data_IF_583477136059
#
_entry.id   IF_583477136059
#
_cell.length_a   1.000
_cell.length_b   1.000
_cell.length_c   1.000
_cell.angle_alpha   90.00
_cell.angle_beta   90.00
_cell.angle_gamma   90.00
#
_symmetry.space_group_name_H-M   'P 1'
#
loop_
_entity.id
_entity.type
_entity.pdbx_description
1 polymer ?
#
# COMPACT_ATOMS: atom_id res chain seq x y z
N UNK A 1 9.12 -57.34 22.31
CA UNK A 1 10.22 -57.43 21.67
C UNK A 1 10.53 -57.02 20.63
N UNK A 2 10.53 -56.05 19.65
CA UNK A 2 10.12 -55.45 18.10
C UNK A 2 11.10 -54.73 18.05
N UNK A 3 12.44 -54.42 17.75
CA UNK A 3 13.64 -54.36 17.21
C UNK A 3 13.31 -53.42 16.05
N UNK A 4 13.17 -51.89 16.18
CA UNK A 4 12.94 -50.92 15.11
C UNK A 4 14.27 -50.44 14.89
N UNK A 5 15.07 -50.96 13.47
CA UNK A 5 16.04 -49.74 13.02
C UNK A 5 15.89 -49.18 12.42
N UNK A 6 16.99 -47.81 12.52
CA UNK A 6 16.49 -46.95 12.36
C UNK A 6 18.14 -46.87 11.25
N UNK A 7 17.96 -46.88 10.03
CA UNK A 7 18.88 -46.82 8.56
C UNK A 7 19.05 -44.84 8.77
N UNK A 8 20.22 -45.50 8.69
CA UNK A 8 21.27 -43.83 8.66
C UNK A 8 21.29 -43.85 7.52
N UNK A 9 20.67 -42.45 7.05
CA UNK A 9 20.84 -41.19 5.76
C UNK A 9 22.46 -41.16 5.98
N UNK A 10 23.32 -40.82 4.76
CA UNK A 10 24.50 -40.61 4.81
C UNK A 10 24.21 -38.61 4.76
N UNK A 11 24.89 -38.27 5.64
CA UNK A 11 24.56 -36.64 5.30
C UNK A 11 25.62 -36.21 4.11
N UNK A 12 24.84 -35.80 3.03
CA UNK A 12 25.64 -35.11 2.05
C UNK A 12 26.31 -33.47 2.35
N UNK A 13 27.56 -33.47 2.77
CA UNK A 13 27.73 -32.23 2.54
C UNK A 13 28.26 -31.83 1.39
N UNK A 14 27.02 -30.95 0.93
CA UNK A 14 27.55 -29.65 0.06
C UNK A 14 28.91 -28.99 0.52
N UNK A 15 30.20 -29.26 -0.18
CA UNK A 15 30.97 -28.22 -0.60
C UNK A 15 30.48 -27.37 -1.38
N UNK A 16 29.77 -26.28 -1.10
CA UNK A 16 30.21 -25.15 -1.71
C UNK A 16 31.41 -24.39 -2.01
N UNK A 17 32.24 -24.95 -2.65
CA UNK A 17 33.85 -24.54 -3.08
C UNK A 17 33.11 -22.49 -3.70
N UNK A 18 33.01 -21.33 -2.98
CA UNK A 18 32.97 -20.08 -3.22
C UNK A 18 34.36 -20.31 -4.40
N UNK A 19 34.23 -20.47 -5.71
CA UNK A 19 35.21 -19.88 -6.61
C UNK A 19 35.36 -18.43 -6.67
N UNK A 20 36.18 -17.56 -6.50
CA UNK A 20 36.53 -15.94 -6.66
C UNK A 20 36.17 -15.67 -7.91
N UNK A 21 35.65 -16.21 -9.04
CA UNK A 21 36.10 -15.93 -10.20
C UNK A 21 35.08 -14.70 -10.90
N UNK A 22 34.33 -14.19 -9.52
CA UNK A 22 33.31 -13.37 -9.80
C UNK A 22 34.23 -12.04 -10.38
N UNK A 23 35.52 -11.62 -10.78
CA UNK A 23 36.09 -10.48 -11.28
C UNK A 23 36.32 -10.91 -12.73
N UNK A 24 35.59 -11.59 -13.83
CA UNK A 24 36.11 -12.06 -14.82
C UNK A 24 34.28 -11.64 -15.76
N UNK A 25 33.49 -11.84 -14.78
CA UNK A 25 32.19 -12.13 -15.86
C UNK A 25 31.56 -10.51 -15.75
N UNK A 26 32.47 -9.37 -15.28
CA UNK A 26 31.92 -8.06 -15.14
C UNK A 26 31.88 -6.98 -16.36
N UNK A 27 32.61 -7.86 -17.71
CA UNK A 27 32.75 -6.75 -18.54
C UNK A 27 32.17 -6.81 -20.03
N UNK A 28 31.06 -7.53 -20.06
CA UNK A 28 30.28 -7.28 -21.10
C UNK A 28 28.73 -7.72 -20.78
N UNK A 29 27.78 -7.03 -19.74
CA UNK A 29 26.35 -6.97 -19.67
C UNK A 29 26.06 -6.40 -18.62
N UNK A 30 25.03 -5.38 -18.33
CA UNK A 30 24.43 -4.72 -17.70
C UNK A 30 24.34 -4.92 -16.38
N UNK A 31 24.94 -3.52 -15.69
CA UNK A 31 25.33 -3.40 -14.27
C UNK A 31 24.00 -4.22 -13.26
N UNK A 32 24.28 -4.72 -12.48
CA UNK A 32 23.78 -5.42 -11.51
C UNK A 32 22.89 -4.02 -10.87
N UNK A 33 21.14 -4.03 -10.34
CA UNK A 33 20.80 -3.80 -9.56
C UNK A 33 20.15 -3.81 -8.28
N UNK A 34 20.68 -3.06 -7.27
CA UNK A 34 19.80 -3.67 -5.84
C UNK A 34 18.70 -3.97 -5.59
N UNK A 35 17.63 -4.90 -5.26
CA UNK A 35 16.78 -5.02 -4.91
C UNK A 35 16.15 -5.02 -3.34
N UNK A 36 15.12 -4.77 -3.00
CA UNK A 36 14.59 -4.70 -1.62
C UNK A 36 13.23 -4.85 -1.70
N UNK A 37 12.93 -6.23 -0.88
CA UNK A 37 11.39 -6.63 -1.09
C UNK A 37 11.34 -5.67 0.58
N UNK A 38 10.02 -4.95 0.61
CA UNK A 38 9.25 -4.19 1.74
C UNK A 38 8.26 -4.24 2.31
N UNK A 39 7.86 -5.07 3.12
CA UNK A 39 6.18 -5.01 4.36
C UNK A 39 6.03 -3.57 4.31
N UNK A 40 5.25 -2.60 3.85
CA UNK A 40 4.68 -1.48 3.85
C UNK A 40 3.61 -1.56 5.05
N UNK A 41 3.59 -0.69 5.75
CA UNK A 41 2.54 -0.78 7.26
C UNK A 41 2.18 -1.84 7.86
N UNK A 42 3.18 -2.67 8.03
CA UNK A 42 3.87 -3.92 9.07
C UNK A 42 3.84 -3.41 10.07
N UNK A 43 3.67 -4.55 11.35
CA UNK A 43 3.88 -3.63 12.47
C UNK A 43 5.14 -5.10 12.76
N UNK A 44 5.24 -5.99 11.67
CA UNK A 44 6.39 -6.93 11.66
C UNK A 44 6.26 -7.86 10.38
N UNK A 45 7.73 -8.16 9.97
CA UNK A 45 7.82 -8.67 8.88
C UNK A 45 6.46 -10.17 8.45
N UNK A 46 6.49 -9.97 7.30
CA UNK A 46 5.50 -10.92 6.60
C UNK A 46 4.35 -10.65 6.69
N UNK A 47 3.50 -9.28 7.28
CA UNK A 47 2.75 -8.18 7.71
C UNK A 47 2.45 -7.38 6.18
N UNK A 48 1.52 -6.41 6.39
CA UNK A 48 1.68 -5.16 5.62
C UNK A 48 1.22 -5.58 4.05
N UNK A 49 1.58 -4.61 3.02
CA UNK A 49 1.74 -4.48 1.63
C UNK A 49 3.13 -4.70 1.11
N UNK A 50 3.34 -5.41 0.34
CA UNK A 50 4.38 -5.90 0.16
C UNK A 50 5.00 -5.02 -1.41
N UNK A 51 5.97 -4.55 -1.42
CA UNK A 51 6.36 -3.86 -2.28
C UNK A 51 7.97 -4.34 -3.02
N UNK A 52 8.12 -4.26 -3.97
CA UNK A 52 9.99 -4.14 -4.64
C UNK A 52 10.05 -3.19 -4.73
N UNK A 53 11.03 -2.29 -4.34
CA UNK A 53 11.95 -1.56 -4.51
C UNK A 53 13.78 -2.07 -5.37
N UNK A 54 13.69 -1.37 -6.64
CA UNK A 54 15.21 -1.23 -7.23
C UNK A 54 15.76 0.09 -7.16
N UNK A 55 17.09 -0.42 -6.78
CA UNK A 55 17.93 1.07 -7.30
C UNK A 55 19.07 0.41 -8.55
N UNK A 56 18.18 1.29 -9.32
CA UNK A 56 19.39 1.53 -10.61
C UNK A 56 20.23 2.07 -10.67
N UNK A 57 21.52 1.00 -10.88
CA UNK A 57 23.25 2.07 -11.39
C UNK A 57 23.05 2.14 -12.89
N UNK A 58 22.06 1.67 -13.41
CA UNK A 58 22.18 1.76 -15.22
C UNK A 58 20.64 2.33 -15.75
N UNK A 59 20.76 2.93 -17.18
CA UNK A 59 19.61 3.39 -17.64
C UNK A 59 18.65 1.81 -17.33
N UNK A 60 17.54 1.80 -17.03
CA UNK A 60 16.54 1.08 -17.78
C UNK A 60 15.39 1.53 -18.21
N UNK A 61 15.09 0.72 -19.22
CA UNK A 61 13.94 1.14 -20.52
C UNK A 61 12.68 0.59 -19.51
N UNK A 62 11.67 1.42 -20.02
CA UNK A 62 9.99 0.97 -20.11
C UNK A 62 9.69 -0.22 -19.62
N UNK A 63 10.25 -0.71 -20.91
CA UNK A 63 9.54 -2.59 -21.20
C UNK A 63 10.39 -3.28 -20.20
N UNK A 64 11.48 -2.74 -19.63
CA UNK A 64 11.71 -3.69 -18.67
C UNK A 64 11.68 -3.27 -17.47
N UNK A 65 10.92 -2.44 -16.55
CA UNK A 65 10.32 -1.65 -15.99
C UNK A 65 9.32 -2.96 -15.87
N UNK A 66 8.61 -2.58 -16.76
CA UNK A 66 7.12 -3.17 -16.95
C UNK A 66 7.32 -4.27 -16.55
N UNK A 67 8.14 -5.30 -17.42
CA UNK A 67 8.75 -6.81 -17.37
C UNK A 67 9.06 -7.31 -16.16
N UNK A 68 9.87 -6.34 -14.59
CA UNK A 68 10.30 -6.48 -14.12
C UNK A 68 8.87 -6.62 -12.64
N UNK A 69 7.97 -5.47 -12.70
CA UNK A 69 6.98 -5.39 -12.45
C UNK A 69 5.90 -7.28 -12.31
N UNK A 70 5.33 -7.10 -13.95
CA UNK A 70 5.09 -8.35 -13.90
C UNK A 70 5.39 -9.67 -13.99
N UNK A 71 6.68 -9.79 -13.43
CA UNK A 71 7.66 -11.09 -13.32
C UNK A 71 7.43 -10.91 -11.91
N UNK A 72 7.56 -9.80 -10.75
CA UNK A 72 7.10 -10.34 -9.36
C UNK A 72 5.45 -9.95 -8.91
N UNK A 73 5.21 -9.14 -9.74
CA UNK A 73 3.37 -9.60 -10.11
C UNK A 73 2.86 -9.18 -8.06
N UNK A 74 3.86 -7.95 -7.56
CA UNK A 74 3.13 -7.39 -6.73
C UNK A 74 2.28 -5.94 -6.91
N UNK A 75 1.75 -5.33 -5.94
CA UNK A 75 0.72 -4.31 -6.56
C UNK A 75 1.05 -3.32 -7.22
N UNK A 76 2.42 -3.16 -6.59
CA UNK A 76 3.62 -2.48 -7.42
C UNK A 76 5.01 -2.50 -6.83
N UNK A 77 5.91 -2.24 -7.94
CA UNK A 77 7.00 -2.44 -8.32
C UNK A 77 8.26 -0.74 -8.21
N UNK A 78 8.73 -0.45 -7.64
CA UNK A 78 9.24 1.02 -7.79
C UNK A 78 10.91 0.64 -8.11
N UNK A 79 11.54 1.95 -8.97
CA UNK A 79 12.66 1.87 -9.77
C UNK A 79 13.11 3.70 -9.10
N UNK A 80 14.31 3.47 -8.08
CA UNK A 80 14.97 4.33 -7.92
C UNK A 80 15.92 4.71 -9.01
N UNK A 81 16.04 5.78 -9.77
CA UNK A 81 16.73 6.25 -11.18
C UNK A 81 17.78 7.27 -10.97
N UNK A 82 17.78 7.56 -10.03
CA UNK A 82 19.06 8.71 -9.59
C UNK A 82 19.46 8.80 -7.97
N UNK A 83 20.64 9.20 -7.63
CA UNK A 83 21.14 9.73 -6.86
C UNK A 83 20.27 10.98 -6.10
N UNK A 84 20.50 11.27 -4.75
CA UNK A 84 20.04 12.33 -4.35
C UNK A 84 20.07 13.69 -5.17
N UNK A 85 19.41 14.31 -5.98
CA UNK A 85 19.42 15.73 -6.73
C UNK A 85 19.63 16.72 -6.00
N UNK A 86 20.13 17.84 -6.85
CA UNK A 86 19.83 19.15 -6.02
C UNK A 86 18.95 19.68 -5.29
N UNK A 87 17.83 19.21 -5.88
CA UNK A 87 16.62 19.17 -5.52
C UNK A 87 16.19 18.79 -3.87
N UNK A 88 17.06 18.11 -3.57
CA UNK A 88 17.12 17.30 -2.31
C UNK A 88 16.22 15.63 -2.75
N UNK A 89 15.63 15.48 -3.91
CA UNK A 89 15.17 14.56 -3.65
C UNK A 89 15.69 13.53 -4.51
N UNK A 90 14.83 12.13 -4.70
CA UNK A 90 15.36 11.01 -5.61
C UNK A 90 14.52 10.92 -6.73
N UNK A 91 14.95 10.71 -7.79
CA UNK A 91 13.48 10.23 -8.93
C UNK A 91 13.16 8.79 -8.91
N UNK A 92 12.42 8.76 -8.63
CA UNK A 92 11.30 7.57 -8.62
C UNK A 92 10.29 7.54 -9.47
N UNK A 93 10.17 5.72 -10.40
CA UNK A 93 8.93 5.43 -11.01
C UNK A 93 7.86 4.28 -10.14
N UNK A 94 7.08 4.47 -10.47
CA UNK A 94 6.18 3.84 -9.79
C UNK A 94 5.50 2.33 -11.10
N UNK A 95 5.48 1.37 -10.86
CA UNK A 95 5.12 0.49 -11.74
C UNK A 95 3.89 -0.19 -11.60
N UNK A 96 2.97 -0.88 -12.10
CA UNK A 96 2.07 -2.06 -11.82
C UNK A 96 2.04 -3.11 -12.81
N UNK A 97 1.80 -4.29 -12.62
CA UNK A 97 1.69 -5.28 -13.06
C UNK A 97 0.91 -5.23 -14.35
N UNK A 98 -0.41 -4.53 -14.12
CA UNK A 98 -1.43 -4.78 -15.24
C UNK A 98 -1.41 -3.08 -15.94
N UNK A 99 -1.35 -2.17 -15.57
CA UNK A 99 -1.77 -0.96 -16.37
C UNK A 99 -0.82 -0.09 -16.97
N UNK A 100 0.52 -0.55 -15.60
CA UNK A 100 1.74 0.24 -16.73
C UNK A 100 2.30 1.32 -15.50
N UNK A 101 3.09 2.26 -15.60
CA UNK A 101 3.42 3.41 -14.97
C UNK A 101 2.13 3.95 -14.39
N UNK A 102 2.67 4.24 -13.10
CA UNK A 102 1.36 5.19 -12.59
C UNK A 102 2.15 6.36 -11.13
N UNK A 103 1.20 7.73 -11.74
CA UNK A 103 1.92 8.88 -10.99
C UNK A 103 2.63 8.89 -10.16
N UNK A 104 1.05 8.12 -9.18
CA UNK A 104 1.49 8.38 -7.04
C UNK A 104 1.05 6.78 -7.16
N UNK A 105 1.74 5.95 -6.28
CA UNK A 105 1.28 5.17 -5.14
C UNK A 105 1.33 5.37 -3.59
N UNK A 106 0.81 4.81 -2.71
CA UNK A 106 0.89 5.15 -1.03
C UNK A 106 1.87 4.43 -0.57
N UNK A 107 2.03 3.65 -0.75
CA UNK A 107 2.53 2.51 0.27
C UNK A 107 4.21 2.35 -0.45
N UNK A 108 3.65 2.42 -1.92
CA UNK A 108 5.32 2.29 -2.85
C UNK A 108 5.66 4.02 -2.58
N UNK A 109 5.19 4.80 -2.18
CA UNK A 109 5.72 6.27 -1.39
C UNK A 109 7.01 5.86 -0.25
N UNK A 110 5.89 5.15 1.02
CA UNK A 110 6.66 4.73 1.66
C UNK A 110 7.25 4.07 1.82
N UNK A 111 7.11 2.99 1.16
CA UNK A 111 8.31 1.93 1.22
C UNK A 111 9.77 1.99 1.07
N UNK A 112 9.75 3.33 -0.82
CA UNK A 112 10.98 3.90 -1.11
C UNK A 112 11.82 4.07 -0.06
N UNK A 113 10.73 5.40 0.37
CA UNK A 113 11.46 6.42 1.19
C UNK A 113 12.40 5.58 2.02
N UNK A 114 11.31 4.60 2.99
CA UNK A 114 12.08 3.64 3.83
C UNK A 114 13.57 3.17 3.08
N UNK A 115 13.35 2.76 2.06
CA UNK A 115 15.32 2.41 1.51
C UNK A 115 15.69 2.94 1.33
N UNK A 116 15.59 4.66 0.71
CA UNK A 116 16.38 5.25 0.80
C UNK A 116 16.80 6.05 2.33
N UNK A 117 16.50 6.05 2.91
CA UNK A 117 16.35 6.45 4.38
C UNK A 117 17.53 5.35 4.53
N UNK A 118 16.64 4.16 4.99
CA UNK A 118 18.45 3.07 5.66
C UNK A 118 19.27 2.35 5.23
N UNK A 119 19.21 2.54 3.91
CA UNK A 119 20.07 2.21 2.63
C UNK A 119 21.70 3.01 2.24
N UNK A 120 20.58 3.76 1.33
CA UNK A 120 21.47 4.98 1.27
C UNK A 120 21.75 6.70 1.81
N UNK A 121 21.13 6.69 3.24
CA UNK A 121 20.87 8.21 3.66
C UNK A 121 21.51 7.86 5.12
N UNK A 122 21.95 6.13 5.47
CA UNK A 122 22.17 5.91 6.52
C UNK A 122 21.26 5.82 7.70
N UNK A 123 20.31 6.10 7.36
CA UNK A 123 19.42 6.38 9.05
C UNK A 123 18.93 7.71 9.74
N UNK A 124 19.84 8.67 9.11
CA UNK A 124 20.06 9.71 10.04
C UNK A 124 18.69 11.17 9.57
N UNK A 125 18.02 10.76 8.09
CA UNK A 125 17.23 11.82 7.33
C UNK A 125 15.90 11.68 8.10
N UNK A 126 15.18 12.83 8.25
CA UNK A 126 13.88 13.74 8.84
C UNK A 126 12.88 13.31 8.13
N UNK A 127 13.19 13.17 6.91
CA UNK A 127 12.33 13.55 5.14
C UNK A 127 12.95 12.84 4.30
N UNK A 128 12.38 12.23 3.93
CA UNK A 128 13.10 11.82 2.53
C UNK A 128 11.89 12.22 1.46
N UNK A 129 12.61 12.63 0.29
CA UNK A 129 11.88 13.50 -0.85
C UNK A 129 11.90 12.41 -2.12
N UNK A 130 10.74 12.06 -2.76
CA UNK A 130 10.61 11.21 -4.23
C UNK A 130 10.26 12.39 -5.10
N UNK A 131 11.08 12.31 -5.96
CA UNK A 131 11.01 13.11 -7.23
C UNK A 131 9.72 12.27 -8.27
N UNK A 132 8.48 12.01 -7.55
CA UNK A 132 7.61 11.10 -8.98
C UNK A 132 6.96 12.02 -9.90
N UNK A 133 6.07 11.63 -11.20
CA UNK A 133 5.63 12.18 -12.22
C UNK A 133 4.52 13.45 -11.32
N UNK A 134 4.05 13.55 -10.36
CA UNK A 134 3.07 14.23 -9.69
C UNK A 134 4.08 15.10 -9.38
N UNK A 135 5.15 15.25 -9.43
CA UNK A 135 5.90 15.94 -8.46
C UNK A 135 6.57 15.41 -7.87
N UNK A 136 7.04 16.23 -6.56
CA UNK A 136 8.29 15.89 -5.20
C UNK A 136 7.21 16.04 -4.02
N UNK A 137 6.95 14.52 -3.79
CA UNK A 137 6.36 14.14 -2.80
C UNK A 137 7.32 14.12 -1.37
N UNK A 138 7.44 14.84 -0.31
CA UNK A 138 8.17 14.64 0.90
C UNK A 138 7.53 13.46 2.05
N UNK A 139 8.34 12.48 2.46
CA UNK A 139 7.85 11.80 3.36
C UNK A 139 8.89 11.60 4.50
N UNK A 140 7.87 11.72 5.48
CA UNK A 140 8.74 12.24 6.93
C UNK A 140 8.89 11.08 7.66
N UNK A 141 9.87 10.99 8.82
CA UNK A 141 9.74 9.97 9.16
C UNK A 141 9.39 10.60 11.13
N UNK A 142 8.47 9.67 11.95
CA UNK A 142 7.63 10.41 13.04
C UNK A 142 7.87 8.89 13.79
N UNK A 143 7.63 8.86 15.06
CA UNK A 143 7.61 8.34 15.99
C UNK A 143 6.61 7.09 15.27
N UNK A 144 5.21 7.19 14.67
CA UNK A 144 4.49 5.76 14.23
C UNK A 144 5.27 5.11 12.63
N UNK A 145 6.58 5.39 12.53
CA UNK A 145 7.39 5.10 11.07
C UNK A 145 7.29 6.30 10.02
N UNK A 146 7.43 6.04 8.83
CA UNK A 146 7.00 6.54 7.44
C UNK A 146 5.54 7.49 7.12
N UNK A 147 5.24 8.31 7.00
CA UNK A 147 4.29 9.44 7.13
C UNK A 147 4.46 9.89 5.90
N UNK A 148 3.25 10.34 4.82
CA UNK A 148 3.36 11.50 3.94
C UNK A 148 1.92 11.82 4.13
N UNK A 149 1.63 13.58 3.89
CA UNK A 149 0.57 13.59 3.51
C UNK A 149 -0.21 13.57 2.39
N UNK A 150 -1.23 13.83 2.35
CA UNK A 150 -2.68 13.77 1.24
C UNK A 150 -3.03 15.24 1.20
N UNK A 151 -3.52 15.39 -0.25
CA UNK A 151 -4.35 16.95 -0.45
C UNK A 151 -5.55 16.63 0.35
N UNK A 152 -6.43 17.60 0.12
CA UNK A 152 -7.65 18.53 0.89
C UNK A 152 -8.46 17.17 0.09
N UNK A 153 -9.49 17.09 0.80
CA UNK A 153 -10.75 15.87 0.44
C UNK A 153 -11.45 16.34 -0.78
N UNK A 154 -12.10 16.03 -1.79
CA UNK A 154 -13.19 16.16 -2.60
C UNK A 154 -14.02 15.38 -2.08
N UNK A 155 -15.29 15.69 -2.31
CA UNK A 155 -16.54 14.93 -2.09
C UNK A 155 -17.46 14.88 -2.58
N UNK A 156 -17.86 13.51 -3.26
CA UNK A 156 -18.95 13.52 -4.56
C UNK A 156 -20.29 12.48 -4.33
N UNK A 157 -20.57 11.84 -5.19
CA UNK A 157 -21.86 11.36 -5.03
C UNK A 157 -22.02 10.90 -3.84
N UNK A 158 -23.14 10.77 -3.23
CA UNK A 158 -23.30 9.58 -2.27
C UNK A 158 -24.07 8.37 -3.25
N UNK A 159 -24.18 7.14 -2.83
CA UNK A 159 -24.25 5.79 -3.29
C UNK A 159 -25.06 5.66 -2.22
N UNK A 160 -25.99 4.40 -3.50
CA UNK A 160 -27.88 3.71 -2.90
C UNK A 160 -26.83 2.77 -2.06
N UNK A 161 -27.00 2.45 -0.33
CA UNK A 161 -26.61 1.25 0.14
C UNK A 161 -27.09 0.23 -0.08
N UNK A 162 -28.37 -0.10 -0.92
CA UNK A 162 -28.86 -0.79 -2.07
C UNK A 162 -27.97 -1.26 -2.78
N UNK A 163 -27.35 -0.66 -3.47
CA UNK A 163 -26.22 -0.88 -4.86
C UNK A 163 -25.27 -1.93 -4.17
N UNK A 164 -24.52 -1.24 -3.02
CA UNK A 164 -23.33 -1.45 -2.53
C UNK A 164 -23.60 -2.88 -1.98
N UNK A 165 -24.58 -3.11 -1.50
CA UNK A 165 -24.91 -4.35 -0.60
C UNK A 165 -25.35 -5.52 -2.26
N UNK A 166 -25.97 -5.10 -2.64
CA UNK A 166 -25.75 -6.28 -3.92
C UNK A 166 -24.66 -6.47 -4.61
N UNK A 167 -23.51 -5.33 -4.74
CA UNK A 167 -22.62 -5.34 -5.60
C UNK A 167 -21.19 -6.10 -4.73
N UNK A 168 -21.95 -6.34 -3.17
CA UNK A 168 -20.47 -7.13 -2.35
C UNK A 168 -20.91 -8.01 -1.16
N UNK A 169 -22.59 -8.17 -1.72
CA UNK A 169 -23.03 -9.87 -1.14
C UNK A 169 -23.23 -9.56 0.38
N UNK A 170 -23.70 -8.34 1.33
CA UNK A 170 -23.95 -7.90 2.12
C UNK A 170 -25.00 -7.92 2.67
N UNK A 171 -25.96 -7.70 3.66
CA UNK A 171 -27.30 -6.66 3.67
C UNK A 171 -26.93 -5.16 3.65
N UNK A 172 -27.87 -5.15 3.16
CA UNK A 172 -28.32 -3.46 3.05
C UNK A 172 -28.49 -2.94 4.94
N UNK A 173 -28.59 -3.69 5.76
CA UNK A 173 -28.94 -3.87 6.80
C UNK A 173 -27.88 -3.79 7.87
N UNK A 174 -26.40 -4.16 7.08
CA UNK A 174 -25.48 -3.88 7.48
C UNK A 174 -24.54 -2.72 7.51
N UNK A 175 -25.09 -2.04 6.09
CA UNK A 175 -24.40 -0.68 5.89
C UNK A 175 -25.10 0.25 7.14
N UNK A 176 -24.07 1.13 7.67
CA UNK A 176 -24.52 1.72 9.14
C UNK A 176 -25.08 3.19 8.09
N UNK A 177 -26.73 3.23 8.22
CA UNK A 177 -27.34 4.34 8.19
C UNK A 177 -27.27 5.53 8.49
N UNK A 178 -26.68 5.82 9.31
CA UNK A 178 -26.62 7.29 10.27
C UNK A 178 -25.15 7.59 9.22
N UNK A 179 -24.03 7.27 8.44
CA UNK A 179 -23.23 7.85 7.66
C UNK A 179 -23.75 7.58 6.43
N UNK A 180 -23.44 8.60 5.46
CA UNK A 180 -23.58 8.26 3.54
C UNK A 180 -22.45 7.26 3.68
N UNK A 181 -23.13 6.23 1.97
CA UNK A 181 -22.18 5.77 1.49
C UNK A 181 -21.58 6.79 0.26
N UNK A 182 -20.12 7.14 0.22
CA UNK A 182 -20.07 8.61 -0.64
C UNK A 182 -18.76 7.88 -1.00
N UNK A 183 -18.29 8.79 -2.40
CA UNK A 183 -17.59 8.90 -3.25
C UNK A 183 -16.95 10.33 -2.47
N UNK A 184 -14.92 9.64 -2.40
CA UNK A 184 -14.64 10.67 -1.80
C UNK A 184 -13.08 10.97 -2.35
N UNK A 185 -12.22 11.89 -2.74
CA UNK A 185 -10.73 11.62 -3.11
C UNK A 185 -9.88 12.75 -2.40
N UNK A 186 -8.55 12.01 -1.63
CA UNK A 186 -7.49 12.73 -1.71
C UNK A 186 -6.77 13.44 -3.19
N UNK A 187 -6.63 12.50 -4.12
CA UNK A 187 -5.76 12.02 -5.43
C UNK A 187 -6.14 11.10 -5.47
N UNK A 188 -6.51 10.26 -5.21
CA UNK A 188 -7.03 8.98 -5.51
C UNK A 188 -8.42 8.64 -5.11
N UNK A 189 -9.26 7.91 -5.83
CA UNK A 189 -10.79 8.32 -5.47
C UNK A 189 -11.03 6.77 -4.21
N UNK A 190 -11.93 6.88 -3.57
CA UNK A 190 -12.59 5.54 -3.31
C UNK A 190 -14.03 5.89 -2.80
N UNK A 191 -15.16 4.88 -2.71
CA UNK A 191 -16.22 5.19 -2.05
C UNK A 191 -16.07 4.26 -0.82
N UNK A 192 -16.31 5.44 0.11
CA UNK A 192 -16.22 5.09 1.51
C UNK A 192 -17.34 4.88 1.86
N UNK A 193 -17.56 3.32 2.89
CA UNK A 193 -18.27 2.56 3.09
C UNK A 193 -18.37 2.16 4.43
N UNK A 194 -19.39 3.01 5.55
CA UNK A 194 -19.55 2.58 7.13
C UNK A 194 -20.22 1.40 7.17
N UNK A 195 -19.56 0.98 8.06
CA UNK A 195 -20.34 -0.67 8.36
C UNK A 195 -20.64 -0.88 9.67
N UNK A 196 -21.95 -1.71 10.17
CA UNK A 196 -21.98 -1.59 11.49
C UNK A 196 -21.22 -2.98 12.83
N UNK A 197 -20.55 -3.40 11.76
CA UNK A 197 -19.92 -4.67 12.68
C UNK A 197 -18.81 -5.53 11.92
N UNK A 198 -18.09 -6.04 12.43
CA UNK A 198 -16.92 -6.37 12.18
C UNK A 198 -17.08 -7.77 11.40
N UNK A 199 -18.46 -8.16 11.75
CA UNK A 199 -18.76 -9.72 10.95
C UNK A 199 -19.31 -9.29 9.46
N UNK A 200 -20.06 -8.50 9.07
CA UNK A 200 -20.60 -7.59 8.00
C UNK A 200 -19.27 -7.39 7.28
N UNK A 201 -18.17 -7.05 7.65
CA UNK A 201 -16.87 -6.72 7.40
C UNK A 201 -16.46 -7.58 6.27
N UNK A 202 -15.91 -9.18 7.27
CA UNK A 202 -15.72 -10.06 7.19
C UNK A 202 -16.38 -10.94 5.90
N UNK A 203 -17.99 -10.78 6.01
CA UNK A 203 -18.40 -11.56 4.94
C UNK A 203 -18.63 -11.15 3.16
N UNK A 204 -17.87 -9.62 3.07
CA UNK A 204 -17.61 -8.50 2.10
C UNK A 204 -17.03 -9.94 0.93
N UNK A 205 -18.14 -10.03 -0.14
CA UNK A 205 -17.21 -10.61 -0.86
C UNK A 205 -17.93 -9.93 -2.63
N UNK A 206 -16.57 -9.67 -3.35
CA UNK A 206 -17.78 -8.28 -4.68
C UNK A 206 -17.95 -9.49 -5.59
N UNK A 207 -19.20 -9.21 -5.88
CA UNK A 207 -19.61 -9.87 -7.25
C UNK A 207 -19.70 -9.08 -8.66
N UNK A 208 -18.66 -9.90 -9.24
CA UNK A 208 -18.18 -9.29 -10.55
C UNK A 208 -19.70 -8.75 -11.28
N UNK A 209 -20.36 -9.80 -11.94
CA UNK A 209 -21.46 -9.29 -12.66
C UNK A 209 -22.65 -7.88 -12.33
N UNK A 210 -22.44 -8.05 -10.30
CA UNK A 210 -23.71 -6.95 -9.98
C UNK A 210 -22.22 -6.39 -10.29
N UNK A 211 -21.14 -5.56 -9.67
CA UNK A 211 -20.04 -4.36 -9.79
C UNK A 211 -20.27 -4.10 -11.69
N UNK A 212 -19.86 -5.03 -12.44
CA UNK A 212 -20.24 -4.78 -14.04
C UNK A 212 -21.27 -3.92 -13.93
N UNK A 213 -22.56 -4.22 -13.60
CA UNK A 213 -23.73 -3.52 -14.02
C UNK A 213 -24.03 -1.80 -13.41
N UNK A 214 -23.06 -1.98 -12.07
CA UNK A 214 -23.19 -0.91 -11.29
C UNK A 214 -21.98 0.26 -11.94
N UNK A 215 -21.08 -0.03 -12.48
CA UNK A 215 -20.04 0.65 -12.75
C UNK A 215 -20.79 1.07 -14.63
N UNK A 216 -21.55 0.38 -15.02
CA UNK A 216 -22.06 1.31 -15.93
C UNK A 216 -23.29 2.18 -16.04
N UNK A 217 -23.56 2.16 -14.90
CA UNK A 217 -24.46 2.78 -14.50
C UNK A 217 -24.18 4.35 -13.54
N UNK A 218 -23.05 4.20 -13.41
CA UNK A 218 -22.39 4.63 -12.28
C UNK A 218 -21.03 4.50 -12.57
N UNK A 219 -20.39 5.24 -13.75
CA UNK A 219 -18.57 4.98 -14.31
C UNK A 219 -17.79 5.68 -13.45
N UNK A 220 -18.50 7.06 -12.76
CA UNK A 220 -17.66 7.64 -11.38
C UNK A 220 -16.58 6.68 -10.53
N UNK A 221 -17.61 5.70 -9.69
CA UNK A 221 -17.54 4.86 -8.65
C UNK A 221 -16.90 3.51 -9.03
N UNK A 222 -15.86 3.58 -10.46
CA UNK A 222 -14.80 2.63 -11.21
C UNK A 222 -13.33 2.98 -10.33
N UNK A 223 -13.83 2.75 -8.84
CA UNK A 223 -12.77 3.28 -8.43
C UNK A 223 -12.63 2.33 -7.09
N UNK A 224 -11.79 2.44 -5.88
CA UNK A 224 -11.68 1.60 -4.89
C UNK A 224 -12.86 1.65 -3.94
N UNK A 225 -13.26 0.32 -3.03
CA UNK A 225 -14.06 0.80 -2.31
C UNK A 225 -13.48 0.18 -0.77
N UNK A 226 -13.75 1.40 -0.30
CA UNK A 226 -13.29 1.00 1.16
C UNK A 226 -14.33 0.60 2.40
N UNK A 227 -14.43 0.10 2.59
CA UNK A 227 -15.49 -0.68 4.23
C UNK A 227 -14.54 -0.18 5.59
N UNK A 228 -15.28 -0.17 6.26
CA UNK A 228 -14.67 0.34 7.91
C UNK A 228 -15.76 -0.12 8.65
N UNK A 229 -15.40 -0.50 9.88
CA UNK A 229 -16.23 -0.60 10.67
C UNK A 229 -15.15 0.09 12.36
N UNK A 230 -16.22 0.55 13.44
CA UNK A 230 -15.20 1.07 14.33
C UNK A 230 -15.20 -0.09 14.94
N UNK A 231 -13.74 -0.28 15.89
CA UNK A 231 -13.40 -1.04 16.91
C UNK A 231 -13.33 -0.88 18.47
N UNK A 232 -13.38 0.97 18.34
CA UNK A 232 -13.46 1.25 19.75
C UNK A 232 -12.21 1.96 20.12
N UNK A 233 -11.67 2.68 20.68
CA UNK A 233 -11.07 3.31 20.92
C UNK A 233 -9.88 3.97 20.45
N UNK A 234 -10.38 5.23 19.14
CA UNK A 234 -9.76 5.34 18.09
C UNK A 234 -9.11 4.33 17.17
N UNK A 235 -9.70 3.12 17.06
CA UNK A 235 -9.23 2.22 16.12
C UNK A 235 -10.31 1.80 15.27
N UNK A 236 -10.54 1.36 14.04
CA UNK A 236 -11.08 0.85 12.71
C UNK A 236 -10.49 -0.16 12.63
N UNK A 237 -11.39 -1.24 12.01
CA UNK A 237 -11.47 -2.46 10.96
C UNK A 237 -11.59 -2.12 9.30
N UNK A 238 -10.89 -2.11 8.19
CA UNK A 238 -10.95 -1.64 7.09
C UNK A 238 -10.79 -3.05 6.29
N UNK A 239 -11.45 -2.94 5.17
CA UNK A 239 -10.78 -4.25 3.61
C UNK A 239 -11.15 -2.99 2.41
N UNK A 240 -9.97 -2.89 1.46
CA UNK A 240 -10.14 -2.33 0.32
C UNK A 240 -10.56 -3.28 -0.72
N UNK A 241 -11.63 -2.83 -1.72
CA UNK A 241 -12.19 -3.80 -2.41
C UNK A 241 -11.55 -2.37 -3.61
N UNK A 242 -10.36 -3.43 -4.74
CA UNK A 242 -10.19 -2.51 -6.06
C UNK A 242 -11.33 -2.58 -6.77
N UNK A 243 -11.02 -2.16 -8.17
CA UNK A 243 -11.85 -1.87 -9.15
C UNK A 243 -11.21 -3.24 -10.00
N UNK A 244 -10.13 -3.91 -10.24
CA UNK A 244 -9.83 -4.78 -11.03
C UNK A 244 -10.54 -6.79 -10.23
N UNK A 245 -10.99 -6.19 -8.77
CA UNK A 245 -11.97 -7.39 -7.99
C UNK A 245 -10.25 -7.86 -7.11
N UNK A 246 -9.47 -6.90 -6.74
CA UNK A 246 -8.42 -7.52 -5.93
C UNK A 246 -8.81 -7.15 -4.59
N UNK A 247 -8.45 -7.60 -3.66
CA UNK A 247 -8.34 -6.60 -1.99
C UNK A 247 -7.13 -6.31 -1.87
N UNK A 248 -7.01 -4.76 -1.70
CA UNK A 248 -5.54 -4.66 -1.41
C UNK A 248 -5.37 -4.89 0.70
N UNK A 249 -4.16 -5.86 1.03
CA UNK A 249 -4.03 -5.52 2.49
C UNK A 249 -3.80 -3.89 3.02
N UNK A 250 -2.97 -2.58 2.54
CA UNK A 250 -2.91 -1.77 3.17
C UNK A 250 -3.10 -0.47 1.84
N UNK A 251 -4.10 -0.12 1.72
CA UNK A 251 -4.61 1.48 0.97
C UNK A 251 -4.08 2.82 1.27
N UNK A 252 -3.29 3.22 1.33
CA UNK A 252 -2.63 4.57 2.03
C UNK A 252 -3.49 5.80 1.55
N UNK A 253 -3.71 5.68 -0.07
CA UNK A 253 -4.81 6.76 -0.47
C UNK A 253 -6.49 6.34 -0.02
N UNK A 254 -7.36 5.22 0.10
CA UNK A 254 -8.08 5.19 0.57
C UNK A 254 -8.65 5.49 1.91
N UNK A 255 -7.16 5.45 2.97
CA UNK A 255 -7.15 5.62 4.01
C UNK A 255 -7.28 7.59 4.72
N UNK A 256 -6.77 7.80 3.60
CA UNK A 256 -6.54 9.22 3.45
C UNK A 256 -8.13 9.67 2.81
N UNK A 257 -8.66 9.08 2.14
CA UNK A 257 -10.24 9.38 2.23
C UNK A 257 -10.87 9.34 3.06
N UNK A 258 -10.96 8.07 3.48
CA UNK A 258 -11.44 7.84 4.98
C UNK A 258 -11.47 9.23 6.17
N UNK A 259 -9.92 9.20 6.03
CA UNK A 259 -9.89 10.32 7.03
C UNK A 259 -10.72 11.83 6.91
N UNK A 260 -10.72 12.17 5.53
CA UNK A 260 -11.53 13.17 5.13
C UNK A 260 -12.76 13.24 5.47
N UNK A 261 -13.63 12.08 4.96
CA UNK A 261 -14.68 11.61 5.01
C UNK A 261 -15.67 11.16 6.64
N UNK A 262 -14.51 10.97 7.34
CA UNK A 262 -14.41 11.30 9.13
C UNK A 262 -14.71 12.42 9.78
N UNK A 263 -13.74 13.05 8.86
CA UNK A 263 -13.75 14.97 9.81
C UNK A 263 -15.69 15.28 8.79
N UNK A 264 -15.78 14.92 7.62
CA UNK A 264 -16.63 15.81 7.28
C UNK A 264 -18.05 15.67 7.84
N UNK A 265 -18.09 14.07 7.82
CA UNK A 265 -19.23 13.74 8.90
C UNK A 265 -19.11 13.83 10.57
N UNK A 266 -18.12 14.39 10.82
CA UNK A 266 -18.45 15.05 12.41
C UNK A 266 -18.24 13.44 13.32
N UNK A 267 -17.93 12.16 12.62
CA UNK A 267 -17.88 10.74 13.20
C UNK A 267 -16.74 10.63 14.35
N UNK A 268 -16.08 11.50 14.31
CA UNK A 268 -15.22 11.37 15.81
C UNK A 268 -15.81 12.69 16.90
N UNK A 269 -16.63 12.95 16.55
CA UNK A 269 -17.05 14.61 17.07
C UNK A 269 -15.83 15.57 17.82
N UNK A 270 -14.78 15.51 16.56
CA UNK A 270 -13.63 16.42 16.90
C UNK A 270 -12.97 16.62 15.42
N UNK A 271 -12.58 17.72 15.29
CA UNK A 271 -11.98 18.58 14.16
C UNK A 271 -10.77 17.89 14.08
N UNK A 272 -9.79 17.78 15.09
CA UNK A 272 -8.48 16.93 15.10
C UNK A 272 -8.62 15.64 15.92
N UNK A 273 -8.32 14.66 15.33
CA UNK A 273 -8.01 13.33 15.44
C UNK A 273 -6.60 12.75 15.19
N UNK A 274 -6.48 11.75 16.02
CA UNK A 274 -5.57 10.70 15.67
C UNK A 274 -6.19 9.27 15.91
N UNK A 275 -6.27 8.27 14.82
CA UNK A 275 -6.76 7.04 15.18
C UNK A 275 -5.76 6.20 14.17
N UNK A 276 -6.43 4.37 14.40
CA UNK A 276 -5.19 2.97 13.66
C UNK A 276 -6.64 2.75 12.91
N UNK A 277 -6.09 2.20 11.72
CA UNK A 277 -6.96 1.22 10.53
C UNK A 277 -6.17 0.17 10.57
N UNK A 278 -6.59 -0.68 11.20
CA UNK A 278 -6.27 -2.32 11.10
C UNK A 278 -7.21 -2.69 9.64
N UNK A 279 -6.19 -3.09 8.47
CA UNK A 279 -6.90 -3.48 7.10
C UNK A 279 -5.91 -4.69 7.05
N UNK A 280 -6.75 -5.68 6.06
CA UNK A 280 -6.02 -6.74 5.09
C UNK A 280 -5.89 -8.42 6.40
N UNK A 281 -6.49 -7.97 7.86
CA UNK A 281 -6.54 -8.80 8.62
C UNK A 281 -7.15 -10.44 8.12
N UNK A 282 -8.32 -9.82 6.99
CA UNK A 282 -8.78 -11.30 6.51
C UNK A 282 -8.45 -11.68 5.12
N UNK A 283 -7.56 -11.05 4.88
CA UNK A 283 -6.09 -11.41 3.96
C UNK A 283 -5.47 -12.93 4.49
N UNK A 284 -4.72 -12.27 5.80
CA UNK A 284 -3.74 -13.00 6.35
C UNK A 284 -2.25 -12.25 6.21
N UNK A 285 -2.46 -10.68 5.80
CA UNK A 285 -1.68 -9.75 5.71
C UNK A 285 -1.98 -8.23 6.40
N UNK A 286 -2.00 -8.74 7.98
CA UNK A 286 -2.61 -7.70 8.91
C UNK A 286 -1.29 -6.33 8.64
N UNK A 287 -2.47 -5.16 8.40
CA UNK A 287 -1.52 -3.88 8.07
C UNK A 287 -2.17 -3.18 9.09
N UNK A 288 -1.16 -1.79 9.59
CA UNK A 288 -1.40 -0.91 10.52
C UNK A 288 -1.22 0.24 9.97
N UNK A 289 -2.27 1.43 9.82
CA UNK A 289 -1.62 2.68 9.37
C UNK A 289 -2.52 3.62 10.63
N UNK A 290 -1.53 4.62 11.01
CA UNK A 290 -2.04 5.46 11.78
C UNK A 290 -1.89 6.98 10.81
N UNK A 291 -3.13 7.33 11.36
CA UNK A 291 -4.16 8.27 10.55
C UNK A 291 -3.86 9.49 11.56
N UNK A 292 -3.22 10.57 11.34
CA UNK A 292 -3.43 12.14 11.79
C UNK A 292 -4.57 12.69 11.02
N UNK A 293 -5.71 13.78 11.49
CA UNK A 293 -6.64 14.35 10.46
C UNK A 293 -7.36 15.65 11.34
N UNK A 294 -7.01 16.98 10.61
CA UNK A 294 -7.76 17.89 11.51
C UNK A 294 -8.41 18.71 9.93
N UNK A 295 -9.16 19.54 10.33
CA UNK A 295 -9.79 20.64 9.56
C UNK A 295 -9.85 21.79 10.74
N UNK A 296 -9.09 23.16 10.20
CA UNK A 296 -9.17 24.51 10.80
C UNK A 296 -9.64 25.48 9.77
N UNK A 297 -10.97 26.15 10.18
CA UNK A 297 -11.38 26.98 8.68
C UNK A 297 -10.79 26.95 7.32
N UNK A 298 -11.29 25.76 7.06
CA UNK A 298 -11.00 25.30 5.69
C UNK A 298 -9.38 24.74 5.07
N UNK A 299 -8.73 24.84 6.03
CA UNK A 299 -7.23 24.01 6.02
C UNK A 299 -7.53 22.67 6.39
N UNK A 300 -7.47 21.47 5.37
CA UNK A 300 -6.82 20.19 5.66
C UNK A 300 -5.39 19.80 5.62
N UNK A 301 -5.35 19.23 7.09
CA UNK A 301 -4.21 18.39 7.18
C UNK A 301 -4.66 16.87 7.12
N UNK A 302 -4.09 15.81 6.59
CA UNK A 302 -4.45 14.59 6.10
C UNK A 302 -2.81 14.13 6.26
N UNK A 303 -2.42 13.04 7.19
CA UNK A 303 -1.28 12.14 7.29
C UNK A 303 -2.07 10.96 7.49
N UNK A 304 -1.22 10.54 6.12
CA UNK A 304 -1.22 8.56 6.31
C UNK A 304 0.54 8.01 7.06
N UNK A 305 0.16 7.20 7.74
CA UNK A 305 1.76 6.59 7.84
C UNK A 305 1.46 5.16 8.62
N UNK A 306 2.45 4.51 8.88
CA UNK A 306 3.20 2.99 9.17
C UNK A 306 4.32 3.43 9.09
N UNK A 307 4.82 1.82 9.65
CA UNK A 307 6.12 1.40 9.55
C UNK A 307 6.43 0.51 8.70
N UNK A 308 7.38 -0.29 7.74
CA UNK A 308 7.90 -0.49 6.64
C UNK A 308 9.11 -1.25 7.61
N UNK A 309 9.21 -2.56 7.15
CA UNK A 309 10.31 -3.34 7.37
C UNK A 309 10.61 -4.59 5.80
N UNK A 310 12.13 -4.34 5.68
CA UNK A 310 12.96 -4.90 4.51
C UNK A 310 12.68 -6.45 5.16
N UNK A 311 12.07 -7.36 4.14
CA UNK A 311 12.54 -8.45 4.82
C UNK A 311 13.05 -9.32 3.73
N UNK A 312 13.54 -9.01 2.37
CA UNK A 312 14.71 -9.52 1.93
C UNK A 312 15.55 -8.50 0.70
N UNK A 313 16.81 -8.58 0.60
CA UNK A 313 17.34 -7.53 -0.06
C UNK A 313 18.79 -8.92 -1.26
N UNK A 314 19.18 -7.65 -2.58
CA UNK A 314 20.11 -8.74 -2.89
C UNK A 314 20.30 -7.51 -4.40
N UNK A 315 20.75 -8.73 -4.78
CA UNK A 315 21.29 -7.77 -6.32
C UNK A 315 20.07 -8.73 -7.39
N UNK A 316 19.82 -8.36 -8.04
CA UNK A 316 18.98 -7.98 -9.28
C UNK A 316 19.63 -8.25 -10.90
N UNK A 317 19.66 -9.31 -11.75
CA UNK A 317 20.26 -9.42 -12.40
C UNK A 317 19.53 -9.03 -13.97
#
# INVERSE_FOLDING_TARGET
>A
MVQTGLEDFPSILYNVVYNDDRKEFNAQKGGFMNFFIVDCFAEEKYQGNELLVLKADRQISDEEQQKIAREINFSETTFILSDKQENGGYDVRIWTPNVGEVPFAGHPTLGTAHVIRNCYEGGGSETVKLNLEVGQIPVAVTEDGMTMSQNPPEFGSVVQRKEIAVVFGIGEDSIDEKYPVQWVSTGLEAVVIPLKSRKALAEIKMNRPAFERYIERHPENYCNHLFFVDMGENMLAARCMMEDFIEDPATGSANGDLAGYLLEHDYFRSQDVQYTVIQGEDMGRKSVLHIHASQNNGDWVIEVGGNCYIVAQGEWE
#
